data_IF_558074945808
#
_entry.id   IF_558074945808
#
_cell.length_a   1.000
_cell.length_b   1.000
_cell.length_c   1.000
_cell.angle_alpha   90.00
_cell.angle_beta   90.00
_cell.angle_gamma   90.00
#
_symmetry.space_group_name_H-M   'P 1'
#
loop_
_entity.id
_entity.type
_entity.pdbx_description
1 polymer ?
#
# COMPACT_ATOMS: atom_id res chain seq x y z
N UNK A 1 4.57 -8.76 -8.34
CA UNK A 1 4.76 -9.88 -7.59
C UNK A 1 4.18 -11.14 -7.30
N UNK A 2 2.54 -10.61 -6.74
CA UNK A 2 1.32 -11.75 -6.20
C UNK A 2 0.73 -12.21 -7.68
N UNK A 3 0.69 -11.17 -8.92
CA UNK A 3 0.15 -11.61 -10.21
C UNK A 3 0.95 -12.94 -10.69
N UNK A 4 2.21 -12.21 -10.92
CA UNK A 4 3.27 -13.35 -11.70
C UNK A 4 3.21 -14.72 -11.22
N UNK A 5 3.24 -14.79 -9.92
CA UNK A 5 3.46 -15.91 -8.93
C UNK A 5 2.09 -16.71 -9.21
N UNK A 6 0.78 -15.98 -9.28
CA UNK A 6 -0.56 -16.37 -9.62
C UNK A 6 -0.69 -16.85 -11.20
N UNK A 7 0.34 -16.52 -11.90
CA UNK A 7 -0.27 -16.69 -13.30
C UNK A 7 -0.69 -15.69 -13.84
N UNK A 8 -0.86 -14.69 -13.85
CA UNK A 8 -1.52 -13.74 -14.16
C UNK A 8 -3.04 -13.05 -13.74
N UNK A 9 -3.24 -14.23 -12.47
CA UNK A 9 -4.58 -14.12 -12.25
C UNK A 9 -4.66 -13.10 -11.42
N UNK A 10 -5.55 -11.63 -11.60
CA UNK A 10 -5.69 -10.75 -10.59
C UNK A 10 -6.84 -10.25 -9.57
N UNK A 11 -8.10 -11.31 -9.26
CA UNK A 11 -8.61 -11.55 -8.69
C UNK A 11 -8.41 -11.83 -7.00
N UNK A 12 -8.65 -11.27 -6.11
CA UNK A 12 -8.29 -11.79 -4.71
C UNK A 12 -9.04 -12.49 -4.62
N UNK A 13 -10.42 -13.04 -4.88
CA UNK A 13 -11.49 -14.15 -4.78
C UNK A 13 -10.83 -15.14 -4.62
N UNK A 14 -9.94 -15.43 -5.87
CA UNK A 14 -9.58 -17.13 -5.91
C UNK A 14 -7.97 -17.07 -5.61
N UNK A 15 -7.48 -15.66 -4.37
CA UNK A 15 -6.21 -15.88 -3.69
C UNK A 15 -6.87 -16.43 -2.44
N UNK A 16 -5.53 -16.18 -1.52
CA UNK A 16 -5.25 -16.88 -0.49
C UNK A 16 -4.16 -17.79 0.14
N UNK A 17 -3.86 -17.77 1.60
CA UNK A 17 -2.78 -18.17 2.27
C UNK A 17 -1.77 -18.13 1.01
N UNK A 18 -1.60 -17.22 0.81
CA UNK A 18 -0.27 -16.70 -0.35
C UNK A 18 1.11 -16.57 0.81
N UNK A 19 0.76 -16.25 1.88
CA UNK A 19 2.26 -15.98 3.19
C UNK A 19 3.45 -17.48 3.02
N UNK A 20 2.77 -18.70 2.31
CA UNK A 20 3.58 -20.16 2.45
C UNK A 20 4.21 -20.26 1.45
N UNK A 21 3.90 -19.44 0.10
CA UNK A 21 4.24 -19.67 -0.66
C UNK A 21 5.15 -18.41 -1.64
N UNK A 22 5.38 -17.36 -0.51
CA UNK A 22 5.10 -15.99 -1.23
C UNK A 22 6.16 -15.36 0.26
N UNK A 23 7.13 -16.03 0.74
CA UNK A 23 7.32 -15.30 1.75
C UNK A 23 7.80 -14.01 2.12
N UNK A 24 8.72 -13.79 0.69
CA UNK A 24 9.44 -11.98 0.49
C UNK A 24 8.29 -11.33 0.34
N UNK A 25 7.36 -11.74 -0.50
CA UNK A 25 6.17 -10.66 -1.19
C UNK A 25 5.43 -10.71 0.23
N UNK A 26 5.20 -11.08 0.91
CA UNK A 26 4.36 -11.15 2.32
C UNK A 26 4.59 -10.37 3.26
N UNK A 27 6.36 -10.36 3.51
CA UNK A 27 6.68 -9.36 4.14
C UNK A 27 6.99 -8.25 3.57
N UNK A 28 7.05 -7.32 2.42
CA UNK A 28 7.40 -6.30 1.63
C UNK A 28 6.13 -5.69 1.37
N UNK A 29 4.95 -6.65 1.10
CA UNK A 29 3.56 -5.92 1.35
C UNK A 29 2.86 -5.34 2.87
N UNK A 30 3.58 -6.42 3.75
CA UNK A 30 3.28 -6.38 5.24
C UNK A 30 3.73 -4.77 5.37
N UNK A 31 5.15 -4.56 4.99
CA UNK A 31 5.88 -3.40 5.54
C UNK A 31 5.26 -2.09 4.57
N UNK A 32 5.11 -2.31 3.49
CA UNK A 32 4.21 -1.22 2.41
C UNK A 32 3.17 -0.86 3.07
N UNK A 33 2.11 -1.77 3.39
CA UNK A 33 0.83 -1.84 3.54
C UNK A 33 1.07 -0.95 5.08
N UNK A 34 2.02 -0.85 6.23
CA UNK A 34 2.01 -0.85 7.29
C UNK A 34 2.72 1.13 6.92
N UNK A 35 3.22 1.07 6.10
CA UNK A 35 4.22 2.38 5.57
C UNK A 35 2.77 3.89 4.95
N UNK A 36 2.14 2.43 3.89
CA UNK A 36 0.59 3.43 3.41
C UNK A 36 -0.25 4.23 4.62
N UNK A 37 -0.53 3.13 5.36
CA UNK A 37 -1.77 3.77 6.43
C UNK A 37 -1.06 4.71 7.66
N UNK A 38 0.62 4.73 7.31
CA UNK A 38 1.17 5.64 8.53
C UNK A 38 1.23 4.91 9.89
N UNK A 39 1.58 3.65 9.58
CA UNK A 39 1.93 2.95 11.04
C UNK A 39 3.07 3.82 11.89
N UNK A 40 3.16 4.08 13.18
CA UNK A 40 3.98 4.62 14.11
C UNK A 40 5.71 4.22 13.35
N UNK A 41 6.65 5.11 13.22
CA UNK A 41 7.85 4.59 12.86
C UNK A 41 8.23 4.77 11.39
N UNK A 42 7.17 4.35 10.56
CA UNK A 42 7.43 4.35 9.33
C UNK A 42 7.40 6.02 8.55
N UNK A 43 7.62 5.61 7.84
CA UNK A 43 7.94 7.10 6.73
C UNK A 43 6.09 7.77 6.38
N UNK A 44 5.46 6.74 6.21
CA UNK A 44 4.11 7.43 6.03
C UNK A 44 3.36 8.31 7.44
N UNK A 45 3.95 7.62 8.05
CA UNK A 45 3.56 8.44 9.54
C UNK A 45 3.83 10.06 9.62
N UNK A 46 5.01 9.86 9.83
CA UNK A 46 5.93 11.03 10.01
C UNK A 46 4.74 12.32 8.76
N UNK A 47 4.86 12.06 7.19
CA UNK A 47 4.50 12.76 6.21
C UNK A 47 2.58 13.38 7.21
N UNK A 48 2.14 11.79 7.22
CA UNK A 48 0.52 12.05 7.19
C UNK A 48 0.36 13.05 8.66
N UNK A 49 0.78 12.73 9.92
CA UNK A 49 1.22 13.29 10.49
C UNK A 49 1.29 14.60 10.82
N UNK A 50 2.07 15.37 9.95
CA UNK A 50 2.35 16.61 9.81
C UNK A 50 1.55 17.25 8.93
N UNK A 51 0.60 16.66 7.64
CA UNK A 51 -0.37 16.85 7.00
C UNK A 51 -1.84 17.20 8.43
N UNK A 52 -1.91 16.15 8.89
CA UNK A 52 -3.28 16.22 9.65
C UNK A 52 -3.05 17.36 10.84
N UNK A 53 -1.39 17.48 11.53
CA UNK A 53 -1.49 18.30 12.23
C UNK A 53 -1.62 20.04 11.72
N UNK A 54 -1.14 20.30 10.72
CA UNK A 54 -1.59 21.66 9.82
C UNK A 54 -2.57 22.00 9.37
N UNK A 55 -3.44 21.01 8.87
CA UNK A 55 -4.78 20.82 9.13
C UNK A 55 -5.35 21.61 10.03
N UNK A 56 -4.99 20.72 11.03
CA UNK A 56 -5.35 21.17 12.60
C UNK A 56 -5.51 22.59 13.14
N UNK A 57 -3.97 22.69 12.88
CA UNK A 57 -3.56 24.46 13.18
C UNK A 57 -4.42 25.60 12.26
N UNK A 58 -4.73 25.24 10.98
CA UNK A 58 -5.60 26.24 10.05
C UNK A 58 -6.47 26.99 10.82
N UNK A 59 -6.86 28.18 10.64
CA UNK A 59 -7.84 29.11 10.91
C UNK A 59 -9.08 29.22 9.75
N UNK A 60 -8.44 28.67 8.72
CA UNK A 60 -8.88 28.67 7.13
C UNK A 60 -10.56 28.72 7.49
N UNK A 61 -11.16 29.03 6.70
CA UNK A 61 -13.09 28.91 7.21
C UNK A 61 -13.18 27.41 6.35
N UNK A 62 -13.27 26.07 6.52
CA UNK A 62 -13.68 25.20 6.28
C UNK A 62 -12.37 23.64 6.43
N UNK A 63 -11.85 24.46 7.09
CA UNK A 63 -10.31 23.48 7.73
C UNK A 63 -11.03 22.43 8.92
N UNK A 64 -11.90 22.43 9.41
CA UNK A 64 -13.06 21.66 10.33
C UNK A 64 -13.15 20.01 9.78
N UNK A 65 -13.92 20.61 8.13
CA UNK A 65 -14.37 19.19 7.28
C UNK A 65 -13.32 19.19 6.73
N UNK A 66 -11.86 19.73 6.16
CA UNK A 66 -10.54 18.97 5.84
C UNK A 66 -10.08 18.44 6.57
N UNK A 67 -10.29 18.77 8.07
CA UNK A 67 -9.70 17.50 8.78
C UNK A 67 -10.48 16.34 8.98
N UNK A 68 -11.81 16.72 9.25
CA UNK A 68 -12.74 15.51 8.72
C UNK A 68 -12.62 14.59 7.67
N UNK A 69 -12.26 14.87 6.47
CA UNK A 69 -11.83 14.09 5.39
C UNK A 69 -10.29 13.79 5.33
N UNK A 70 -9.90 14.36 6.00
CA UNK A 70 -8.46 13.42 5.81
C UNK A 70 -8.45 12.37 7.10
N UNK A 71 -9.20 12.47 7.98
CA UNK A 71 -8.84 11.63 9.64
C UNK A 71 -10.21 10.17 8.42
N UNK A 72 -11.19 10.70 7.79
CA UNK A 72 -11.83 9.56 7.37
C UNK A 72 -11.14 9.27 6.05
N UNK A 73 -9.82 9.74 5.37
CA UNK A 73 -9.48 9.28 4.75
C UNK A 73 -8.49 8.30 4.71
N UNK A 74 -8.16 8.47 6.19
CA UNK A 74 -6.90 7.74 6.86
C UNK A 74 -7.47 6.31 7.19
N UNK A 75 -8.78 6.17 7.49
CA UNK A 75 -9.42 5.03 7.95
C UNK A 75 -9.92 4.02 7.05
N UNK A 76 -10.09 4.69 5.39
CA UNK A 76 -10.84 4.12 4.63
C UNK A 76 -9.07 3.10 4.37
N UNK A 77 -8.13 4.47 4.14
CA UNK A 77 -6.91 3.63 3.81
C UNK A 77 -6.19 2.10 4.61
N UNK A 78 -6.57 2.37 5.52
CA UNK A 78 -6.47 1.14 6.28
C UNK A 78 -7.39 0.19 6.61
N UNK A 79 -7.95 0.85 6.21
CA UNK A 79 -9.52 -0.94 5.95
C UNK A 79 -9.36 -1.52 4.66
N UNK A 80 -8.88 -0.62 3.31
CA UNK A 80 -9.09 -1.47 1.99
C UNK A 80 -7.54 -1.94 2.23
N UNK A 81 -6.35 -1.63 2.98
CA UNK A 81 -5.04 -2.35 2.97
C UNK A 81 -5.21 -3.63 3.49
N UNK A 82 -5.54 -3.56 4.99
CA UNK A 82 -5.52 -5.20 5.50
C UNK A 82 -6.68 -5.58 5.02
N UNK A 83 -7.75 -5.40 4.39
CA UNK A 83 -8.76 -6.36 3.81
C UNK A 83 -7.72 -6.84 2.92
N UNK A 84 -7.30 -6.26 2.30
CA UNK A 84 -6.51 -6.71 0.66
C UNK A 84 -5.33 -7.79 1.42
N UNK A 85 -4.56 -7.09 2.18
CA UNK A 85 -3.60 -8.19 2.91
C UNK A 85 -4.29 -9.59 3.37
N UNK A 86 -4.84 -9.82 3.91
CA UNK A 86 -5.79 -10.44 4.74
C UNK A 86 -6.23 -11.63 3.96
N UNK A 87 -7.12 -11.11 2.62
CA UNK A 87 -7.71 -11.83 1.71
C UNK A 87 -6.03 -12.82 1.27
N UNK A 88 -5.42 -12.29 0.45
CA UNK A 88 -4.29 -12.23 -0.42
C UNK A 88 -3.20 -13.63 0.64
N UNK A 89 -3.29 -13.14 1.77
CA UNK A 89 -1.96 -13.76 2.34
C UNK A 89 -2.34 -15.02 3.44
N UNK A 90 -3.75 -14.71 4.06
CA UNK A 90 -4.01 -15.09 5.28
C UNK A 90 -5.04 -16.02 5.21
N UNK A 91 -6.30 -15.59 3.89
CA UNK A 91 -7.31 -16.43 3.80
C UNK A 91 -6.91 -17.87 3.43
N UNK A 92 -8.49 -18.84 3.25
CA UNK A 92 -8.56 -20.01 2.77
C UNK A 92 -7.59 -19.63 1.10
N UNK A 93 -6.73 -21.04 1.13
CA UNK A 93 -6.30 -20.60 -0.38
C UNK A 93 -7.46 -21.38 -1.36
N UNK A 94 -7.52 -20.71 -2.23
CA UNK A 94 -8.77 -20.89 -3.46
C UNK A 94 -8.21 -21.14 -4.60
N UNK A 95 -7.33 -20.93 -5.19
CA UNK A 95 -6.25 -21.37 -6.12
C UNK A 95 -6.82 -22.80 -6.45
N UNK A 96 -6.35 -22.99 -7.76
CA UNK A 96 -6.58 -24.79 -8.55
C UNK A 96 -7.93 -25.40 -7.79
N UNK A 97 -8.72 -24.31 -7.20
CA UNK A 97 -10.23 -25.45 -7.43
C UNK A 97 -10.61 -24.91 -9.17
N UNK A 98 -11.64 -26.23 -9.53
CA UNK A 98 -11.59 -26.33 -10.62
C UNK A 98 -12.75 -25.10 -10.63
N UNK A 99 -13.28 -24.13 -11.77
CA UNK A 99 -14.25 -23.36 -11.96
C UNK A 99 -15.41 -24.33 -12.54
N UNK A 100 -16.39 -24.81 -11.54
CA UNK A 100 -17.33 -25.54 -12.24
C UNK A 100 -18.22 -24.25 -13.30
N UNK A 101 -17.32 -23.78 -14.11
CA UNK A 101 -18.27 -23.53 -15.06
C UNK A 101 -19.89 -24.49 -15.55
N UNK A 102 -20.92 -23.61 -15.08
CA UNK A 102 -21.91 -23.77 -15.57
C UNK A 102 -21.99 -23.03 -16.60
N UNK A 103 -21.57 -24.10 -17.86
CA UNK A 103 -22.10 -24.25 -19.39
C UNK A 103 -23.61 -24.15 -19.63
N UNK A 104 -24.18 -22.66 -20.18
CA UNK A 104 -24.90 -22.73 -20.72
C UNK A 104 -24.82 -22.67 -22.20
N UNK A 105 -25.06 -23.98 -22.61
CA UNK A 105 -25.31 -24.43 -23.71
C UNK A 105 -26.34 -23.78 -24.80
N UNK A 106 -25.21 -22.60 -25.51
CA UNK A 106 -26.03 -21.80 -26.49
C UNK A 106 -24.84 -22.78 -27.90
N UNK A 107 -25.86 -23.55 -28.80
CA UNK A 107 -25.05 -24.04 -30.30
C UNK A 107 -24.92 -23.11 -31.04
N UNK A 108 -23.65 -22.53 -31.19
CA UNK A 108 -23.05 -22.26 -32.37
C UNK A 108 -21.76 -22.37 -33.00
N UNK A 109 -21.24 -23.36 -33.84
CA UNK A 109 -20.23 -23.24 -34.90
C UNK A 109 -20.13 -22.62 -34.99
N UNK A 110 -18.33 -22.46 -34.94
CA UNK A 110 -17.37 -21.86 -35.82
C UNK A 110 -15.93 -21.97 -35.12
N UNK A 111 -15.40 -22.84 -35.87
CA UNK A 111 -13.73 -22.99 -35.28
C UNK A 111 -13.18 -22.02 -35.77
N UNK A 112 -12.41 -21.15 -34.73
CA UNK A 112 -11.20 -20.15 -35.16
C UNK A 112 -10.52 -20.85 -33.98
N UNK A 113 -9.14 -21.40 -33.99
CA UNK A 113 -8.24 -21.74 -32.89
C UNK A 113 -7.84 -20.20 -31.89
N UNK A 114 -8.54 -20.07 -30.86
CA UNK A 114 -8.09 -18.87 -30.17
C UNK A 114 -7.45 -19.57 -29.19
N UNK A 115 -6.15 -18.97 -29.35
CA UNK A 115 -5.24 -19.14 -27.44
C UNK A 115 -5.89 -18.68 -26.73
N UNK A 116 -6.58 -19.29 -26.22
CA UNK A 116 -7.32 -19.39 -24.64
C UNK A 116 -5.63 -19.20 -23.77
N UNK A 117 -5.45 -17.75 -23.56
CA UNK A 117 -5.00 -17.47 -22.31
C UNK A 117 -5.70 -17.82 -21.13
N UNK A 118 -5.39 -19.42 -20.86
CA UNK A 118 -5.77 -19.43 -19.17
C UNK A 118 -5.16 -18.78 -17.97
N UNK A 119 -5.75 -17.64 -17.77
CA UNK A 119 -5.39 -16.41 -16.69
C UNK A 119 -5.78 -17.23 -15.47
N UNK A 120 -4.64 -18.18 -14.60
CA UNK A 120 -4.41 -18.33 -13.51
C UNK A 120 -3.48 -19.53 -12.96
N UNK A 121 -3.71 -20.11 -12.14
CA UNK A 121 -3.30 -21.53 -12.09
C UNK A 121 -4.08 -22.49 -12.30
N UNK A 122 -2.95 -23.72 -13.01
CA UNK A 122 -4.03 -25.23 -13.41
C UNK A 122 -4.19 -26.01 -11.88
N UNK A 123 -5.33 -26.66 -12.28
CA UNK A 123 -5.55 -27.34 -11.08
C UNK A 123 -4.36 -28.32 -10.61
N UNK A 124 -4.49 -28.16 -9.06
CA UNK A 124 -2.81 -28.72 -8.88
C UNK A 124 -1.51 -27.97 -8.57
N UNK A 125 -1.54 -26.58 -9.40
CA UNK A 125 -0.44 -25.93 -9.47
C UNK A 125 -0.60 -25.41 -8.44
N UNK A 126 1.03 -24.71 -7.83
CA UNK A 126 1.03 -24.30 -6.48
C UNK A 126 1.60 -22.96 -7.50
N UNK A 127 1.38 -21.66 -6.30
CA UNK A 127 1.93 -20.34 -6.50
C UNK A 127 3.37 -20.49 -6.10
N UNK A 128 3.83 -19.81 -6.43
CA UNK A 128 5.41 -19.27 -6.30
C UNK A 128 6.35 -18.11 -6.01
N UNK A 129 7.29 -18.21 -5.04
CA UNK A 129 7.69 -16.86 -5.08
C UNK A 129 8.25 -16.31 -6.25
N UNK A 130 7.90 -14.70 -6.69
CA UNK A 130 8.80 -14.27 -8.24
C UNK A 130 10.27 -14.05 -8.18
N UNK A 131 10.69 -13.85 -9.09
CA UNK A 131 11.68 -14.11 -9.59
C UNK A 131 12.58 -13.19 -8.94
N UNK A 132 14.07 -13.35 -8.48
CA UNK A 132 14.69 -12.07 -8.09
C UNK A 132 14.45 -10.87 -8.66
N UNK A 133 14.58 -10.93 -10.06
CA UNK A 133 14.34 -9.32 -10.64
C UNK A 133 13.08 -8.72 -9.90
N UNK A 134 12.09 -9.22 -9.59
CA UNK A 134 11.14 -8.76 -9.21
C UNK A 134 11.25 -8.68 -7.42
N UNK A 135 11.88 -9.42 -6.39
CA UNK A 135 11.80 -9.50 -5.18
C UNK A 135 12.92 -8.34 -4.84
N UNK A 136 14.00 -8.32 -5.75
CA UNK A 136 14.95 -7.46 -5.17
C UNK A 136 14.59 -6.21 -5.21
N UNK A 137 13.97 -5.26 -6.25
CA UNK A 137 13.14 -3.78 -6.27
C UNK A 137 12.32 -3.90 -4.87
N UNK A 138 11.07 -4.91 -4.73
CA UNK A 138 10.49 -5.01 -3.60
C UNK A 138 11.15 -4.49 -2.55
N UNK A 139 11.98 -5.25 -2.06
CA UNK A 139 13.39 -5.24 -0.72
C UNK A 139 13.72 -3.87 -0.55
N UNK A 140 14.28 -3.78 -2.00
CA UNK A 140 15.12 -2.31 -1.86
C UNK A 140 13.95 -0.88 -1.64
N UNK A 141 12.85 -0.82 -1.76
CA UNK A 141 11.63 0.17 -1.60
C UNK A 141 11.22 -0.47 -0.35
N UNK A 142 11.69 -1.79 0.54
CA UNK A 142 10.70 -1.82 1.63
C UNK A 142 11.56 -1.24 2.68
N UNK A 143 12.86 -1.01 2.11
CA UNK A 143 13.96 -0.40 3.22
C UNK A 143 13.57 0.88 3.40
N UNK A 144 13.60 1.96 2.99
CA UNK A 144 13.55 3.06 2.55
C UNK A 144 11.92 3.83 3.43
N UNK A 145 11.03 2.68 3.08
CA UNK A 145 9.91 2.65 3.68
C UNK A 145 9.52 2.57 4.89
N UNK A 146 10.57 1.84 5.55
CA UNK A 146 10.70 1.95 6.96
C UNK A 146 11.89 3.33 7.64
N UNK A 147 12.73 3.52 7.01
CA UNK A 147 13.91 4.24 7.25
C UNK A 147 14.23 6.07 6.94
N UNK A 148 13.56 5.71 5.86
CA UNK A 148 13.81 7.34 5.31
C UNK A 148 12.96 8.68 6.31
N UNK A 149 11.84 7.84 6.31
CA UNK A 149 11.05 9.05 7.34
C UNK A 149 11.71 9.72 8.75
N UNK A 150 12.03 8.60 8.95
CA UNK A 150 12.75 9.32 10.61
C UNK A 150 14.36 9.45 10.33
N UNK A 151 15.42 9.13 9.10
CA UNK A 151 16.13 10.51 9.06
C UNK A 151 16.04 11.59 8.63
N UNK A 152 14.74 11.86 7.85
CA UNK A 152 14.57 12.80 6.70
C UNK A 152 13.38 13.82 6.95
N UNK A 153 12.56 13.53 8.20
CA UNK A 153 11.64 14.33 9.23
C UNK A 153 12.47 16.23 9.73
N UNK A 154 13.48 16.03 10.54
CA UNK A 154 13.84 16.81 10.95
C UNK A 154 14.37 17.94 10.00
N UNK A 155 15.56 16.97 9.03
CA UNK A 155 16.38 18.11 7.61
C UNK A 155 15.12 18.56 7.14
N UNK A 156 13.64 17.96 6.25
CA UNK A 156 13.06 18.54 5.77
C UNK A 156 11.83 19.36 6.08
N UNK A 157 11.34 19.41 6.78
CA UNK A 157 10.23 20.00 7.76
C UNK A 157 11.19 21.61 8.65
N UNK A 158 11.97 21.13 9.56
CA UNK A 158 12.48 22.04 10.77
C UNK A 158 14.04 22.59 10.09
N UNK A 159 14.88 21.90 9.31
CA UNK A 159 16.22 22.23 8.70
C UNK A 159 16.25 23.28 7.86
N UNK A 160 17.32 23.09 7.24
CA UNK A 160 17.58 24.13 6.31
C UNK A 160 17.50 23.70 4.53
N UNK A 161 16.85 22.47 4.74
CA UNK A 161 17.27 21.94 3.29
C UNK A 161 16.09 22.57 2.12
N UNK A 162 15.01 23.07 2.66
CA UNK A 162 14.03 23.89 1.42
C UNK A 162 14.68 25.29 1.58
N UNK A 163 15.75 25.68 1.76
CA UNK A 163 16.00 27.32 2.08
C UNK A 163 16.55 27.89 0.79
N UNK A 164 15.30 28.94 0.90
CA UNK A 164 15.99 29.74 -0.43
C UNK A 164 15.04 29.37 -1.93
N UNK A 165 14.44 28.05 -1.44
CA UNK A 165 13.53 27.54 -2.62
C UNK A 165 12.01 27.89 -2.02
N UNK A 166 11.58 27.00 -0.85
CA UNK A 166 10.35 27.66 -0.06
C UNK A 166 10.41 28.67 0.67
N UNK A 167 9.81 29.89 0.57
CA UNK A 167 9.97 31.08 1.45
C UNK A 167 8.69 30.62 2.39
N UNK A 168 8.89 30.89 3.71
CA UNK A 168 8.18 30.67 4.95
C UNK A 168 8.01 32.35 5.52
N UNK A 169 7.26 32.88 5.53
CA UNK A 169 7.11 34.29 6.23
C UNK A 169 7.21 33.88 7.90
N UNK A 170 7.97 35.20 8.32
CA UNK A 170 8.40 34.53 9.99
C UNK A 170 7.02 34.83 10.77
N UNK A 171 5.91 35.43 9.98
CA UNK A 171 4.34 35.32 11.02
C UNK A 171 3.34 33.53 10.24
N UNK A 172 4.01 32.91 10.46
CA UNK A 172 3.37 31.15 10.00
C UNK A 172 3.29 30.90 11.32
N UNK A 173 2.03 31.09 11.91
CA UNK A 173 1.62 29.95 13.37
C UNK A 173 1.06 28.97 12.92
N UNK A 174 1.27 28.51 11.83
CA UNK A 174 0.76 26.70 11.71
C UNK A 174 2.63 26.24 11.77
N UNK A 175 3.78 26.90 10.97
CA UNK A 175 4.70 26.21 11.32
C UNK A 175 5.14 26.10 12.79
N UNK A 176 5.22 27.08 13.59
CA UNK A 176 5.52 27.48 14.73
C UNK A 176 5.01 25.97 15.94
N UNK A 177 3.44 25.75 15.94
CA UNK A 177 2.85 24.96 16.16
C UNK A 177 3.42 23.72 16.30
N UNK A 178 3.73 23.41 14.88
CA UNK A 178 3.70 21.87 14.25
C UNK A 178 5.38 21.93 15.10
N UNK A 179 6.56 22.76 14.67
CA UNK A 179 7.77 22.98 15.46
C UNK A 179 7.97 23.04 17.08
N UNK A 180 6.57 23.66 17.73
CA UNK A 180 6.04 23.35 19.09
C UNK A 180 5.55 21.70 19.39
N UNK A 181 5.09 21.18 18.65
CA UNK A 181 4.26 19.92 19.23
C UNK A 181 5.62 18.70 18.53
N UNK A 182 6.19 18.89 18.27
CA UNK A 182 7.36 18.09 17.40
C UNK A 182 8.61 17.82 18.69
N UNK A 183 8.17 17.02 19.26
CA UNK A 183 9.13 15.95 20.14
C UNK A 183 10.42 15.14 19.83
N UNK A 184 10.66 15.32 18.56
CA UNK A 184 11.83 14.62 18.28
C UNK A 184 11.47 12.89 17.54
N UNK A 185 12.39 12.41 16.75
CA UNK A 185 11.48 11.00 16.69
C UNK A 185 12.08 10.17 17.77
N UNK A 186 11.17 9.85 18.85
CA UNK A 186 10.82 9.30 19.93
C UNK A 186 10.07 8.94 20.07
#
# INVERSE_FOLDING_TARGET
SVIIGMHHDQDMRNMGGLRKYMPITWITSLLGSLALIGFPFFSGFYSKDSIIEAVHASNIAGSGYALFCVMLGVFVTAFYSFRMYFLVFHGEERFGKAHDHHDHHGDHDDEEPSADHHHGLAPGQKPHESPWVVTLPLVLLAIPSVLIGFFTIDPMLFGQWFEGVIFVGDDHVGLKELAAGYHGAV
#
